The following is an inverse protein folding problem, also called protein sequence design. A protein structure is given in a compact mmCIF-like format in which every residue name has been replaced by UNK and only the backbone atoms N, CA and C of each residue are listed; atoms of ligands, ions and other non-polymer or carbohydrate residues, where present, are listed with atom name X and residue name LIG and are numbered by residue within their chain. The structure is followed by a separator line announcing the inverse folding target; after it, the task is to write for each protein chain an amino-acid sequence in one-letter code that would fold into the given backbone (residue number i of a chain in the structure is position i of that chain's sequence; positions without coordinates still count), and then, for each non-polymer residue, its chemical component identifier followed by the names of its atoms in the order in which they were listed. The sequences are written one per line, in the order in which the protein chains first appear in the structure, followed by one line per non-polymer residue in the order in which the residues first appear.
data_IF_690374323200
#
_entry.id   IF_690374323200
#
_cell.length_a   1.000
_cell.length_b   1.000
_cell.length_c   1.000
_cell.angle_alpha   90.00
_cell.angle_beta   90.00
_cell.angle_gamma   90.00
#
_symmetry.space_group_name_H-M   'P 1'
#
loop_
_entity.id
_entity.type
_entity.pdbx_description
1 polymer ?
#
# COMPACT_ATOMS: atom_id res chain seq x y z
N UNK A 1 -12.21 8.44 -17.95
CA UNK A 1 -11.50 7.43 -17.36
C UNK A 1 -10.51 6.89 -17.52
N UNK A 2 -9.76 6.44 -15.77
CA UNK A 2 -8.37 6.33 -16.12
C UNK A 2 -8.03 4.81 -16.12
N UNK A 3 -7.97 4.49 -17.78
CA UNK A 3 -8.33 3.02 -17.77
C UNK A 3 -6.86 2.28 -17.65
N UNK A 4 -6.01 3.21 -17.42
CA UNK A 4 -4.39 2.28 -17.23
C UNK A 4 -3.94 2.89 -15.65
N UNK A 5 -4.57 3.26 -15.16
CA UNK A 5 -3.94 2.77 -13.69
C UNK A 5 -3.29 4.24 -13.18
N UNK A 6 -4.32 4.99 -12.93
CA UNK A 6 -3.86 6.17 -11.90
C UNK A 6 -4.21 5.62 -10.96
N UNK A 7 -3.44 6.05 -9.80
CA UNK A 7 -3.32 4.93 -8.36
C UNK A 7 -4.77 5.96 -7.86
N UNK A 8 -5.38 5.14 -7.42
CA UNK A 8 -6.24 5.82 -6.49
C UNK A 8 -6.70 5.30 -5.28
N UNK A 9 -7.38 5.73 -4.42
CA UNK A 9 -8.04 5.50 -2.95
C UNK A 9 -9.26 4.09 -3.24
N UNK A 10 -9.42 3.33 -2.39
CA UNK A 10 -10.07 2.27 -2.30
C UNK A 10 -10.98 2.67 -1.55
N UNK A 11 -12.55 2.67 -1.01
CA UNK A 11 -12.95 2.73 0.12
C UNK A 11 -12.94 1.70 0.81
N UNK A 12 -12.46 1.94 2.43
CA UNK A 12 -11.91 1.00 3.15
C UNK A 12 -13.13 -0.02 3.50
N UNK A 13 -14.54 0.40 3.54
CA UNK A 13 -15.56 -0.44 3.91
C UNK A 13 -15.66 -1.83 2.38
N UNK A 14 -15.48 -1.24 1.56
CA UNK A 14 -15.60 -2.30 0.51
C UNK A 14 -13.89 -2.99 0.12
N UNK A 15 -13.33 -2.62 0.83
CA UNK A 15 -11.78 -3.00 0.79
C UNK A 15 -12.31 -4.21 1.94
N UNK A 16 -12.89 -4.29 2.72
CA UNK A 16 -12.63 -5.04 4.10
C UNK A 16 -13.93 -6.46 3.44
N UNK A 17 -14.75 -5.92 2.32
CA UNK A 17 -15.54 -6.84 2.28
C UNK A 17 -14.98 -7.43 0.76
N UNK A 18 -14.59 -6.84 0.17
CA UNK A 18 -13.88 -8.07 -0.88
C UNK A 18 -12.21 -8.62 -0.96
N UNK A 19 -11.73 -8.06 0.25
CA UNK A 19 -10.64 -9.15 1.18
C UNK A 19 -11.03 -10.20 2.43
N UNK A 20 -12.23 -10.36 2.42
CA UNK A 20 -12.60 -10.62 3.36
C UNK A 20 -12.20 -12.18 3.97
N UNK A 21 -12.13 -12.80 3.04
CA UNK A 21 -10.90 -13.84 3.16
C UNK A 21 -9.21 -13.65 3.45
N UNK A 22 -8.91 -12.77 3.65
CA UNK A 22 -6.98 -12.22 3.81
C UNK A 22 -7.55 -11.93 4.92
N UNK A 23 -8.34 -11.32 5.43
CA UNK A 23 -8.39 -10.54 6.70
C UNK A 23 -8.83 -11.99 7.87
N UNK A 24 -7.76 -11.38 9.22
CA UNK A 24 -8.22 -12.25 10.04
C UNK A 24 -9.23 -11.61 11.27
N UNK A 25 -9.71 -12.27 11.98
CA UNK A 25 -10.72 -12.23 12.79
C UNK A 25 -11.04 -10.78 13.17
N UNK A 26 -11.85 -10.05 13.13
CA UNK A 26 -12.26 -8.78 13.73
C UNK A 26 -11.05 -7.89 13.11
N UNK A 27 -10.34 -7.93 12.06
CA UNK A 27 -9.64 -7.19 11.51
C UNK A 27 -10.05 -6.66 10.08
N UNK A 28 -9.68 -5.03 10.21
CA UNK A 28 -10.53 -4.49 9.16
C UNK A 28 -9.82 -3.33 8.44
N UNK A 29 -9.64 -3.06 7.32
CA UNK A 29 -9.02 -2.08 6.49
C UNK A 29 -9.40 -1.16 6.58
N UNK A 30 -8.16 0.04 6.96
CA UNK A 30 -8.44 1.73 7.75
C UNK A 30 -7.94 2.65 6.45
N UNK A 31 -7.60 1.80 5.59
CA UNK A 31 -7.24 2.48 4.13
C UNK A 31 -6.62 2.17 2.82
N UNK A 32 -6.76 2.22 1.75
CA UNK A 32 -6.74 0.97 0.54
C UNK A 32 -6.28 2.03 -0.68
N UNK A 33 -5.41 1.31 -1.29
CA UNK A 33 -5.19 2.53 -2.21
C UNK A 33 -4.65 0.97 -3.61
N UNK A 34 -5.59 1.46 -4.98
CA UNK A 34 -4.73 0.63 -5.72
C UNK A 34 -3.70 1.60 -6.50
N UNK A 35 -2.75 0.93 -7.23
CA UNK A 35 -1.53 1.31 -7.68
C UNK A 35 -1.97 0.55 -9.43
N UNK A 36 -0.96 0.70 -10.21
CA UNK A 36 -0.96 0.46 -11.22
C UNK A 36 -1.07 -1.21 -11.93
N UNK A 37 -0.38 -1.95 -10.86
CA UNK A 37 -0.68 -3.29 -10.62
C UNK A 37 -0.75 -3.64 -9.29
N UNK A 38 -0.16 -3.17 -8.60
CA UNK A 38 -0.38 -3.69 -7.31
C UNK A 38 -1.67 -3.00 -5.98
N UNK A 39 -2.14 -3.58 -5.26
CA UNK A 39 -2.76 -3.20 -4.36
C UNK A 39 -1.99 -3.15 -3.11
N UNK A 40 -2.36 -2.10 -2.24
CA UNK A 40 -2.01 -1.95 -0.56
C UNK A 40 -3.03 -1.26 -0.02
N UNK A 41 -3.19 -2.64 1.35
CA UNK A 41 -4.36 -2.26 2.26
C UNK A 41 -3.21 -2.12 3.97
N UNK A 42 -4.04 -1.47 4.00
CA UNK A 42 -3.54 -0.81 5.62
C UNK A 42 -4.57 -1.06 6.52
N UNK A 43 -4.41 -2.10 7.79
CA UNK A 43 -5.64 -2.87 8.21
C UNK A 43 -4.91 -2.09 9.70
N UNK A 44 -5.65 -2.46 10.44
CA UNK A 44 -5.57 -2.20 12.11
C UNK A 44 -4.42 -3.07 12.31
N UNK A 45 -4.02 -3.61 11.47
CA UNK A 45 -3.06 -4.85 12.26
C UNK A 45 -1.72 -5.01 11.26
N UNK A 46 -1.84 -5.21 10.16
CA UNK A 46 -0.77 -4.99 9.35
C UNK A 46 -1.00 -4.07 7.92
N UNK A 47 0.62 -3.78 7.27
CA UNK A 47 0.26 -3.30 6.05
C UNK A 47 0.78 -4.74 5.04
N UNK A 48 -0.59 -4.82 4.28
CA UNK A 48 -0.76 -5.60 2.90
C UNK A 48 -0.57 -5.30 1.66
N UNK A 49 0.34 -5.91 1.21
CA UNK A 49 0.39 -5.66 -0.87
C UNK A 49 0.44 -7.05 -1.46
N UNK A 50 -0.58 -6.53 -2.00
CA UNK A 50 -1.21 -7.13 -2.76
C UNK A 50 -0.55 -7.46 -4.21
N UNK A 51 -0.03 -8.18 -5.20
CA UNK A 51 1.02 -8.17 -6.09
C UNK A 51 0.59 -8.99 -7.54
N UNK A 52 -0.06 -8.65 -8.47
CA UNK A 52 -0.46 -9.90 -9.22
C UNK A 52 0.29 -10.01 -10.46
N UNK A 53 0.95 -11.26 -10.24
CA UNK A 53 2.03 -11.46 -11.14
C UNK A 53 2.02 -12.23 -12.56
N UNK A 54 3.11 -12.36 -12.94
CA UNK A 54 2.94 -13.08 -14.20
C UNK A 54 1.94 -12.50 -15.55
N UNK A 55 2.06 -12.59 -16.96
CA UNK A 55 1.34 -12.38 -17.59
C UNK A 55 -0.24 -12.34 -17.56
N UNK A 56 -0.72 -13.30 -17.06
CA UNK A 56 -2.15 -13.66 -16.95
C UNK A 56 -2.86 -12.84 -15.55
N UNK A 57 -1.76 -12.47 -14.54
CA UNK A 57 -2.27 -12.03 -13.76
C UNK A 57 -3.01 -12.98 -12.43
N UNK A 58 -2.86 -14.71 -13.14
CA UNK A 58 -3.66 -15.80 -11.88
C UNK A 58 -2.15 -16.07 -11.06
N UNK A 59 -1.40 -15.25 -10.66
CA UNK A 59 -0.38 -15.71 -9.64
C UNK A 59 -0.59 -14.26 -8.88
N UNK A 60 -1.06 -14.63 -7.71
CA UNK A 60 -0.99 -13.39 -6.55
C UNK A 60 -0.26 -13.51 -5.38
N UNK A 61 0.37 -12.53 -4.92
CA UNK A 61 1.10 -12.50 -4.03
C UNK A 61 0.41 -11.77 -2.99
N UNK A 62 0.53 -12.25 -1.60
CA UNK A 62 -0.47 -11.56 -0.16
C UNK A 62 0.87 -11.53 0.46
N UNK A 63 1.40 -10.29 0.94
CA UNK A 63 2.59 -9.90 1.64
C UNK A 63 2.46 -9.42 2.77
N UNK A 64 2.29 -9.91 3.84
CA UNK A 64 1.63 -9.13 5.03
C UNK A 64 2.95 -8.51 5.50
N UNK A 65 2.84 -7.38 6.39
CA UNK A 65 4.19 -6.62 7.14
C UNK A 65 3.26 -6.19 8.18
N UNK A 66 3.32 -6.79 9.47
CA UNK A 66 2.90 -6.20 10.74
C UNK A 66 3.81 -4.90 10.95
N UNK A 67 3.28 -3.92 11.41
CA UNK A 67 3.70 -2.40 11.33
C UNK A 67 4.67 -2.80 11.96
N UNK A 68 5.22 -3.50 13.53
CA UNK A 68 5.96 -3.50 14.31
C UNK A 68 7.77 -4.10 13.60
N UNK A 69 7.52 -4.80 12.29
CA UNK A 69 8.62 -5.16 11.62
C UNK A 69 9.13 -3.90 10.46
N UNK A 70 8.46 -2.89 10.04
CA UNK A 70 8.93 -1.86 9.81
C UNK A 70 9.97 -0.97 10.54
N UNK A 71 10.87 -0.69 10.03
CA UNK A 71 12.11 -0.27 11.02
C UNK A 71 12.15 1.18 10.84
N UNK A 72 11.45 1.81 9.31
CA UNK A 72 11.35 3.00 8.89
C UNK A 72 10.66 3.04 7.32
N UNK A 73 10.54 4.07 7.40
CA UNK A 73 9.89 4.50 5.38
C UNK A 73 10.32 5.89 5.47
N UNK A 74 10.27 6.00 3.51
CA UNK A 74 10.42 7.32 3.26
C UNK A 74 8.59 7.71 2.55
N UNK A 75 9.16 8.75 2.10
CA UNK A 75 8.16 9.33 0.59
C UNK A 75 9.15 10.27 0.00
N UNK A 76 8.57 10.36 -0.86
CA UNK A 76 9.85 11.05 -1.94
C UNK A 76 8.69 11.78 -2.93
N UNK A 77 8.29 12.84 -3.05
CA UNK A 77 8.02 13.51 -4.09
C UNK A 77 8.52 13.53 -5.20
N UNK A 78 7.90 13.78 -6.40
CA UNK A 78 8.74 13.84 -7.57
C UNK A 78 8.70 15.59 -8.67
N UNK A 79 8.57 16.56 -7.41
CA UNK A 79 8.72 17.27 -7.69
C UNK A 79 7.25 18.53 -8.40
N UNK A 80 7.15 19.44 -8.83
CA UNK A 80 6.16 20.06 -9.59
C UNK A 80 5.09 19.45 -10.46
N UNK A 81 5.92 19.34 -11.39
CA UNK A 81 5.02 18.73 -12.61
C UNK A 81 5.10 17.31 -12.16
N UNK A 82 5.26 16.27 -11.48
CA UNK A 82 5.25 15.66 -11.49
C UNK A 82 4.03 14.86 -10.71
N UNK A 83 3.93 13.55 -10.68
CA UNK A 83 2.64 13.10 -10.76
C UNK A 83 3.13 11.91 -9.78
N UNK A 84 4.30 11.41 -9.71
CA UNK A 84 4.75 10.14 -9.11
C UNK A 84 5.20 10.48 -8.07
N UNK A 85 4.67 9.75 -7.20
CA UNK A 85 5.43 9.84 -5.68
C UNK A 85 6.08 8.21 -5.41
N UNK A 86 7.38 7.97 -4.60
CA UNK A 86 7.78 6.66 -4.51
C UNK A 86 7.52 6.94 -2.67
N UNK A 87 7.24 5.61 -2.40
CA UNK A 87 7.16 5.06 -0.54
C UNK A 87 8.21 4.16 -0.88
N UNK A 88 8.93 4.38 0.02
CA UNK A 88 10.24 3.08 0.28
C UNK A 88 9.90 2.85 1.94
N UNK A 89 10.07 1.28 1.64
CA UNK A 89 9.65 0.70 3.53
C UNK A 89 10.87 0.13 4.08
N UNK A 90 11.42 -0.42 4.80
CA UNK A 90 12.51 -0.99 5.46
C UNK A 90 12.31 -1.71 6.08
N UNK A 91 11.78 -2.76 6.21
CA UNK A 91 11.76 -4.18 7.02
C UNK A 91 13.09 -4.37 7.76
N UNK A 92 13.22 -4.95 9.15
CA UNK A 92 13.64 -5.05 9.97
C UNK A 92 14.60 -6.40 9.29
N UNK A 93 15.79 -6.36 9.32
CA UNK A 93 16.74 -7.22 9.02
C UNK A 93 16.86 -7.50 7.99
N UNK A 94 16.28 -6.01 6.74
CA UNK A 94 16.59 -5.96 5.41
C UNK A 94 16.93 -4.77 5.18
N UNK A 95 17.88 -4.97 4.55
CA UNK A 95 18.90 -3.86 3.78
C UNK A 95 17.92 -2.83 2.23
N UNK A 96 17.45 -3.24 1.62
CA UNK A 96 16.63 -3.03 0.93
C UNK A 96 15.31 -2.76 0.79
N UNK A 97 15.12 -1.71 0.53
CA UNK A 97 13.96 -1.09 1.01
C UNK A 97 12.51 -2.11 -0.05
N UNK A 98 11.57 -1.80 0.48
CA UNK A 98 10.23 -2.00 -0.54
C UNK A 98 9.86 -0.85 -0.90
N UNK A 99 9.46 -0.91 -2.40
CA UNK A 99 9.17 0.64 -3.02
C UNK A 99 7.66 0.44 -3.93
N UNK A 100 7.13 1.32 -3.44
CA UNK A 100 5.96 1.33 -4.43
C UNK A 100 6.01 3.18 -5.04
N UNK A 101 5.53 2.67 -5.99
CA UNK A 101 5.36 3.79 -6.75
C UNK A 101 3.85 4.54 -6.63
N UNK A 102 3.07 5.54 -6.51
CA UNK A 102 1.67 6.08 -6.38
C UNK A 102 1.86 7.64 -7.61
N UNK A 103 0.95 6.93 -8.47
CA UNK A 103 0.89 7.83 -9.72
C UNK A 103 0.08 8.94 -8.85
N UNK A 104 -0.37 9.90 -9.92
CA UNK A 104 -1.34 11.10 -9.67
C UNK A 104 -3.00 10.39 -9.24
N UNK A 105 -3.16 10.79 -8.22
CA UNK A 105 -4.68 10.76 -7.59
C UNK A 105 -4.31 10.09 -6.44
N UNK A 106 -3.37 9.92 -5.62
CA UNK A 106 -3.20 9.55 -4.56
C UNK A 106 -2.51 10.36 -3.68
N UNK A 107 -2.50 10.81 -2.74
CA UNK A 107 -2.06 12.19 -2.03
C UNK A 107 -1.29 11.61 -0.67
N UNK A 108 0.02 11.46 -1.32
CA UNK A 108 1.24 10.59 -1.20
C UNK A 108 0.86 11.39 0.67
N UNK A 109 0.76 12.14 1.39
CA UNK A 109 0.82 12.59 2.88
C UNK A 109 0.14 12.21 3.69
N UNK A 110 -1.07 11.49 2.67
CA UNK A 110 -2.05 10.92 3.20
C UNK A 110 -1.70 9.65 3.86
N UNK A 111 -0.91 9.32 2.49
CA UNK A 111 -0.28 7.80 2.70
C UNK A 111 1.29 7.45 4.05
N UNK A 112 1.81 8.69 3.78
CA UNK A 112 2.93 8.70 5.50
C UNK A 112 2.09 8.78 6.38
N UNK A 113 1.33 9.78 6.38
CA UNK A 113 0.24 10.24 7.81
C UNK A 113 -0.30 8.73 8.15
N UNK A 114 -0.92 7.63 7.21
CA UNK A 114 -1.62 6.76 7.91
C UNK A 114 0.04 5.52 8.32
N UNK A 115 0.99 5.68 7.90
CA UNK A 115 2.37 4.82 8.29
C UNK A 115 2.77 5.42 9.67
N UNK A 116 2.56 6.65 9.87
CA UNK A 116 2.89 7.38 10.84
C UNK A 116 1.67 6.95 12.24
N UNK A 117 0.83 7.05 11.73
CA UNK A 117 0.22 6.69 12.89
C UNK A 117 0.18 4.89 12.93
N UNK A 118 0.09 3.89 12.27
CA UNK A 118 0.96 2.84 12.43
C UNK A 118 2.37 2.35 12.87
N UNK A 119 3.66 2.62 12.80
CA UNK A 119 4.62 2.76 12.37
C UNK A 119 5.16 3.35 14.13
N UNK A 120 5.33 4.50 13.30
CA UNK A 120 5.77 5.71 14.41
C UNK A 120 4.85 6.16 15.61
N UNK A 121 5.23 5.20 16.57
CA UNK A 121 4.06 5.45 17.53
C UNK A 121 5.22 5.28 18.88
#
# INVERSE_FOLDING_TARGET
MALFGNAHSIDPASATHDYARLLGQGEQVYAAYLLIRDTILFTDRRLILIDKQGLTGKKVEYHSIPYRSISHFSVETAGHFDLDAELKIWISSSETPLEKTFTKGVDIYEVQAILTQFVAR
#
